data_IF_479641841902
#
_entry.id   IF_479641841902
#
_cell.length_a   1.000
_cell.length_b   1.000
_cell.length_c   1.000
_cell.angle_alpha   90.00
_cell.angle_beta   90.00
_cell.angle_gamma   90.00
#
_symmetry.space_group_name_H-M   'P 1'
#
loop_
_entity.id
_entity.type
_entity.pdbx_description
1 polymer ?
#
# COMPACT_ATOMS: atom_id res chain seq x y z
N UNK A 1 -1.07 16.24 -14.20
CA UNK A 1 -0.71 17.54 -14.06
C UNK A 1 0.76 17.72 -15.23
N UNK A 2 1.73 16.20 -14.71
CA UNK A 2 2.98 16.77 -15.48
C UNK A 2 3.24 16.44 -16.57
N UNK A 3 2.13 15.23 -17.44
CA UNK A 3 1.68 15.30 -19.03
C UNK A 3 1.12 16.65 -19.26
N UNK A 4 -0.23 16.67 -19.06
CA UNK A 4 -1.45 16.95 -19.69
C UNK A 4 -1.37 18.53 -19.26
N UNK A 5 -0.75 19.41 -18.39
CA UNK A 5 -0.60 20.63 -18.41
C UNK A 5 -1.46 21.25 -17.50
N UNK A 6 -2.75 20.48 -16.98
CA UNK A 6 -3.87 20.68 -16.39
C UNK A 6 -3.44 20.68 -14.71
N UNK A 7 -4.41 21.69 -14.10
CA UNK A 7 -4.06 21.54 -12.49
C UNK A 7 -4.47 20.23 -11.64
N UNK A 8 -3.24 20.20 -10.77
CA UNK A 8 -4.08 19.31 -9.46
C UNK A 8 -5.27 19.10 -9.30
N UNK A 9 -5.81 20.01 -8.47
CA UNK A 9 -7.47 20.23 -8.47
C UNK A 9 -8.16 19.52 -10.23
N UNK A 10 -7.91 19.70 -10.98
CA UNK A 10 -8.94 19.37 -12.00
C UNK A 10 -8.64 18.24 -11.94
N UNK A 11 -7.23 17.83 -12.14
CA UNK A 11 -7.23 15.86 -12.35
C UNK A 11 -7.93 15.31 -11.54
N UNK A 12 -7.28 15.78 -10.24
CA UNK A 12 -8.03 15.22 -8.86
C UNK A 12 -9.31 14.62 -9.08
N UNK A 13 -10.36 15.98 -9.59
CA UNK A 13 -11.83 15.64 -9.42
C UNK A 13 -12.10 14.90 -11.07
N UNK A 14 -11.65 15.06 -11.93
CA UNK A 14 -11.94 14.10 -13.09
C UNK A 14 -11.25 12.78 -12.62
N UNK A 15 -10.50 12.32 -12.07
CA UNK A 15 -10.09 11.00 -11.73
C UNK A 15 -11.28 10.33 -10.97
N UNK A 16 -11.73 11.44 -9.64
CA UNK A 16 -12.27 10.89 -8.45
C UNK A 16 -13.87 10.47 -9.17
N UNK A 17 -14.27 11.12 -10.01
CA UNK A 17 -15.59 11.20 -10.90
C UNK A 17 -15.69 9.85 -11.73
N UNK A 18 -14.68 9.82 -12.21
CA UNK A 18 -14.21 9.07 -13.52
C UNK A 18 -14.37 7.32 -12.33
N UNK A 19 -13.65 7.43 -11.48
CA UNK A 19 -13.69 6.13 -10.63
C UNK A 19 -14.77 6.33 -9.85
N UNK A 20 -15.81 7.12 -9.60
CA UNK A 20 -16.96 6.99 -9.23
C UNK A 20 -17.83 6.30 -10.01
N UNK A 21 -17.52 6.68 -10.99
CA UNK A 21 -18.57 5.81 -12.19
C UNK A 21 -18.28 4.67 -12.73
N UNK A 22 -16.63 4.42 -12.52
CA UNK A 22 -16.39 2.93 -12.97
C UNK A 22 -16.98 2.02 -11.96
N UNK A 23 -16.59 2.44 -10.66
CA UNK A 23 -17.48 1.84 -9.29
C UNK A 23 -19.35 1.44 -9.29
N UNK A 24 -20.12 2.32 -10.22
CA UNK A 24 -21.37 2.31 -10.43
C UNK A 24 -21.18 1.70 -11.01
N UNK A 25 -21.12 1.40 -12.39
CA UNK A 25 -21.12 0.43 -13.64
C UNK A 25 -20.33 -0.70 -13.15
N UNK A 26 -20.05 -0.98 -12.37
CA UNK A 26 -19.47 -2.33 -11.53
C UNK A 26 -18.87 -3.45 -12.96
N UNK A 27 -18.82 -2.81 -14.16
CA UNK A 27 -17.78 -4.27 -15.22
C UNK A 27 -16.82 -3.24 -15.67
N UNK A 28 -15.91 -3.00 -15.38
CA UNK A 28 -14.72 -2.75 -16.44
C UNK A 28 -13.44 -3.58 -16.32
N UNK A 29 -13.90 -5.16 -16.31
CA UNK A 29 -12.91 -5.85 -16.47
C UNK A 29 -11.92 -5.42 -17.30
N UNK A 30 -11.75 -4.49 -18.56
CA UNK A 30 -11.66 -4.56 -20.02
C UNK A 30 -10.07 -3.51 -18.97
N UNK A 31 -10.87 -2.40 -18.60
CA UNK A 31 -9.93 -1.69 -17.95
C UNK A 31 -9.11 -1.52 -16.89
N UNK A 32 -9.41 -2.51 -16.07
CA UNK A 32 -9.09 -3.10 -15.01
C UNK A 32 -7.24 -3.65 -15.51
N UNK A 33 -7.90 -4.92 -16.55
CA UNK A 33 -6.59 -5.84 -16.79
C UNK A 33 -5.55 -4.32 -17.58
N UNK A 34 -5.62 -3.45 -18.73
CA UNK A 34 -5.20 -2.52 -19.11
C UNK A 34 -4.24 -1.97 -17.52
N UNK A 35 -4.64 -1.18 -16.34
CA UNK A 35 -4.28 -0.82 -15.24
C UNK A 35 -3.54 -1.71 -14.78
N UNK A 36 -3.41 -3.12 -14.62
CA UNK A 36 -2.68 -4.07 -13.86
C UNK A 36 -1.73 -3.84 -14.83
N UNK A 37 -1.70 -4.29 -16.35
CA UNK A 37 -0.37 -3.67 -17.37
C UNK A 37 0.23 -3.36 -17.15
N UNK A 38 -0.20 -1.65 -16.76
CA UNK A 38 0.35 -0.66 -16.90
C UNK A 38 1.49 -0.54 -15.96
N UNK A 39 0.82 -1.21 -14.49
CA UNK A 39 1.11 -1.05 -12.76
C UNK A 39 2.46 -1.65 -13.55
N UNK A 40 2.05 -3.34 -13.75
CA UNK A 40 2.98 -4.72 -14.09
C UNK A 40 4.10 -3.63 -14.56
N UNK A 41 4.38 -3.12 -15.93
CA UNK A 41 5.00 -2.80 -16.64
C UNK A 41 5.91 -1.85 -15.88
N UNK A 42 5.44 -1.08 -15.19
CA UNK A 42 6.33 -0.17 -14.27
C UNK A 42 7.07 -0.93 -13.20
N UNK A 43 6.41 -1.81 -12.54
CA UNK A 43 6.73 -2.37 -11.47
C UNK A 43 8.10 -2.91 -11.94
N UNK A 44 7.86 -3.89 -13.38
CA UNK A 44 8.71 -4.61 -13.75
C UNK A 44 10.12 -3.87 -14.41
N UNK A 45 9.39 -2.31 -14.63
CA UNK A 45 11.17 -1.86 -15.35
C UNK A 45 11.93 -0.90 -13.31
N UNK A 46 11.27 -0.99 -12.30
CA UNK A 46 12.13 -0.70 -11.25
C UNK A 46 12.57 -2.05 -10.66
N UNK A 47 12.35 -3.71 -11.02
CA UNK A 47 13.07 -4.23 -10.63
C UNK A 47 14.11 -4.47 -11.15
N UNK A 48 13.90 -4.60 -12.57
CA UNK A 48 15.20 -4.40 -14.34
C UNK A 48 16.00 -3.35 -13.65
N UNK A 49 15.21 -1.78 -13.67
CA UNK A 49 16.35 -0.94 -13.28
C UNK A 49 17.23 -1.42 -12.17
N UNK A 50 16.78 -2.12 -11.03
CA UNK A 50 17.48 -2.26 -10.04
C UNK A 50 19.00 -3.51 -10.14
N UNK A 51 18.67 -4.06 -10.92
CA UNK A 51 19.28 -5.25 -11.60
C UNK A 51 20.98 -4.68 -12.06
N UNK A 52 20.07 -3.61 -13.31
CA UNK A 52 21.20 -2.91 -14.17
C UNK A 52 21.83 -2.11 -13.84
N UNK A 53 21.16 -1.24 -12.49
CA UNK A 53 22.18 0.21 -11.71
C UNK A 53 23.06 -1.00 -10.82
N UNK A 54 23.36 -1.96 -11.01
CA UNK A 54 24.26 -3.00 -10.42
C UNK A 54 25.24 -2.92 -9.12
N UNK A 55 23.47 -2.67 -8.11
CA UNK A 55 24.00 -1.68 -6.67
C UNK A 55 25.35 -2.58 -6.18
N UNK A 56 26.10 -2.30 -5.22
CA UNK A 56 27.27 -2.70 -4.25
C UNK A 56 26.27 -3.78 -3.26
N UNK A 57 26.46 -5.11 -3.70
CA UNK A 57 25.75 -5.59 -2.87
C UNK A 57 26.47 -6.04 -1.26
N UNK A 58 27.73 -6.01 -1.45
CA UNK A 58 28.15 -6.09 -0.21
C UNK A 58 27.52 -4.78 0.93
N UNK A 59 27.88 -3.52 0.25
CA UNK A 59 27.12 -2.47 1.04
C UNK A 59 25.80 -2.98 1.50
N UNK A 60 24.74 -3.45 0.61
CA UNK A 60 23.62 -3.17 1.09
C UNK A 60 23.32 -4.71 2.04
N UNK A 61 23.99 -5.90 2.24
CA UNK A 61 24.00 -7.13 3.05
C UNK A 61 24.73 -6.58 4.78
N UNK A 62 25.95 -5.47 4.61
CA UNK A 62 26.40 -4.89 5.43
C UNK A 62 25.72 -3.60 6.22
N UNK A 63 25.56 -2.68 5.07
CA UNK A 63 25.09 -1.30 5.48
C UNK A 63 23.58 -1.44 5.80
N UNK A 64 22.96 -2.46 4.58
CA UNK A 64 21.39 -1.90 4.20
C UNK A 64 20.90 -2.92 5.09
N UNK A 65 21.04 -4.01 5.56
CA UNK A 65 20.54 -4.39 6.39
C UNK A 65 20.53 -4.27 8.13
N UNK A 66 21.51 -3.53 8.10
CA UNK A 66 21.97 -3.13 9.55
C UNK A 66 20.49 -2.16 9.89
N UNK A 67 19.74 -2.41 11.18
CA UNK A 67 18.67 -1.45 11.06
C UNK A 67 19.12 -0.39 12.14
N UNK A 68 18.88 1.07 11.21
CA UNK A 68 19.47 2.56 12.20
C UNK A 68 18.55 3.32 11.75
N UNK A 69 18.05 3.82 12.74
CA UNK A 69 16.78 4.82 12.33
C UNK A 69 17.08 6.68 13.12
N UNK A 70 17.15 7.09 12.61
CA UNK A 70 17.70 8.52 13.22
C UNK A 70 16.57 9.53 13.26
N UNK A 71 16.53 10.73 14.15
CA UNK A 71 15.09 11.08 13.75
C UNK A 71 14.78 12.02 13.07
N UNK A 72 15.71 12.56 11.90
CA UNK A 72 15.16 12.70 10.57
C UNK A 72 14.80 11.48 9.27
N UNK A 73 15.09 10.55 9.57
CA UNK A 73 14.45 9.48 8.68
C UNK A 73 13.25 8.79 9.58
N UNK A 74 12.54 8.46 11.20
CA UNK A 74 11.74 7.74 11.10
C UNK A 74 10.34 7.85 10.77
N UNK A 75 9.83 9.49 10.30
CA UNK A 75 8.94 9.35 9.88
C UNK A 75 8.78 8.46 8.12
N UNK A 76 9.64 8.59 7.24
CA UNK A 76 9.54 7.59 6.33
C UNK A 76 9.90 6.40 6.59
N UNK A 77 10.68 5.71 7.77
CA UNK A 77 10.60 4.26 8.22
C UNK A 77 8.98 3.84 8.48
N UNK A 78 8.63 5.04 9.44
CA UNK A 78 7.32 4.11 9.51
C UNK A 78 6.10 4.18 8.58
N UNK A 79 6.38 5.10 7.79
CA UNK A 79 5.33 5.31 6.40
C UNK A 79 6.30 4.05 5.43
N UNK A 80 6.74 3.82 5.55
CA UNK A 80 7.06 2.46 4.48
C UNK A 80 6.43 1.47 5.33
N UNK A 81 7.08 0.92 6.55
CA UNK A 81 6.02 0.02 7.58
C UNK A 81 4.21 0.14 7.63
N UNK A 82 4.04 1.28 7.62
CA UNK A 82 2.29 1.65 7.01
C UNK A 82 1.51 1.78 5.94
N UNK A 83 2.45 1.60 4.92
CA UNK A 83 2.41 0.66 3.36
C UNK A 83 1.83 -0.16 3.42
N UNK A 84 2.92 -1.51 4.56
CA UNK A 84 2.92 -2.94 4.31
C UNK A 84 1.73 -3.05 4.82
N UNK A 85 0.93 -2.49 5.42
CA UNK A 85 -0.05 -3.22 6.69
C UNK A 85 -0.97 -2.63 6.89
N UNK A 86 -1.79 -1.84 5.35
CA UNK A 86 -2.90 -1.05 5.52
C UNK A 86 -4.48 -1.64 6.56
N UNK A 87 -4.84 -1.02 8.07
CA UNK A 87 -5.72 -1.78 8.46
C UNK A 87 -7.22 -2.41 7.32
N UNK A 88 -7.40 -1.78 6.25
CA UNK A 88 -8.71 -2.20 5.70
C UNK A 88 -8.42 -3.39 4.94
N UNK A 89 -6.92 -3.47 4.29
CA UNK A 89 -6.25 -4.84 3.75
C UNK A 89 -6.99 -6.42 4.29
N UNK A 90 -6.50 -6.43 5.58
CA UNK A 90 -6.59 -7.45 6.95
C UNK A 90 -8.02 -7.81 6.59
N UNK A 91 -9.06 -6.98 6.67
CA UNK A 91 -10.47 -7.06 6.26
C UNK A 91 -11.24 -7.36 4.56
N UNK A 92 -10.21 -6.97 4.06
CA UNK A 92 -10.89 -7.53 2.47
C UNK A 92 -10.16 -8.76 2.13
N UNK A 93 -8.75 -8.83 2.70
CA UNK A 93 -8.39 -10.27 2.65
C UNK A 93 -8.66 -11.65 2.98
N UNK A 94 -9.32 -10.99 4.18
CA UNK A 94 -10.12 -12.49 5.01
C UNK A 94 -11.71 -12.62 4.49
N UNK A 95 -12.36 -11.58 3.69
CA UNK A 95 -13.31 -11.67 3.18
C UNK A 95 -13.07 -12.59 1.61
N UNK A 96 -12.34 -12.10 1.17
CA UNK A 96 -11.98 -12.81 -0.01
C UNK A 96 -11.53 -14.17 -0.09
N UNK A 97 -10.46 -14.81 0.90
CA UNK A 97 -10.45 -15.73 1.37
C UNK A 97 -11.31 -16.67 1.70
N UNK A 98 -12.45 -16.52 2.50
CA UNK A 98 -13.53 -16.85 2.72
C UNK A 98 -14.21 -17.38 1.51
N UNK A 99 -14.20 -16.60 0.43
CA UNK A 99 -14.82 -16.77 -0.96
C UNK A 99 -14.23 -17.54 -1.91
N UNK A 100 -12.81 -17.60 -1.72
CA UNK A 100 -11.95 -18.35 -2.59
C UNK A 100 -11.40 -19.56 -2.02
N UNK A 101 -10.97 -19.74 -0.95
CA UNK A 101 -11.05 -20.69 -0.11
C UNK A 101 -11.86 -21.60 0.50
N UNK A 102 -12.26 -23.32 0.11
CA UNK A 102 -13.82 -23.30 0.57
C UNK A 102 -13.08 -24.35 1.87
N UNK A 103 -12.31 -24.62 2.96
CA UNK A 103 -11.96 -25.38 3.95
C UNK A 103 -10.59 -25.83 4.36
N UNK A 104 -10.45 -26.29 5.56
CA UNK A 104 -9.43 -26.42 6.36
C UNK A 104 -8.17 -27.18 5.54
N UNK A 105 -8.20 -28.07 4.35
CA UNK A 105 -7.51 -28.79 3.44
C UNK A 105 -6.67 -27.60 2.33
N UNK A 106 -7.23 -26.45 2.17
CA UNK A 106 -6.91 -25.43 1.48
C UNK A 106 -6.03 -24.82 1.60
N UNK A 107 -6.16 -24.16 3.76
CA UNK A 107 -4.80 -23.57 4.56
C UNK A 107 -3.58 -23.06 4.06
N UNK A 108 -3.10 -24.44 3.77
CA UNK A 108 -1.65 -24.22 3.01
C UNK A 108 -1.34 -23.62 1.74
N UNK A 109 -2.42 -23.77 0.63
CA UNK A 109 -2.48 -22.91 -0.81
C UNK A 109 -2.95 -21.34 -0.32
N UNK A 110 -3.74 -21.44 1.07
CA UNK A 110 -3.83 -19.86 1.06
C UNK A 110 -2.78 -19.14 1.73
N UNK A 111 -1.89 -20.08 2.33
CA UNK A 111 -0.88 -19.17 3.56
C UNK A 111 0.31 -19.24 2.24
N UNK A 112 0.09 -20.13 1.45
CA UNK A 112 1.41 -19.78 0.17
C UNK A 112 0.85 -18.59 -0.55
N UNK A 113 -0.30 -17.99 -0.96
CA UNK A 113 -0.77 -17.26 -1.90
C UNK A 113 -0.09 -15.85 -1.19
N UNK A 114 -0.58 -15.68 0.63
CA UNK A 114 0.08 -14.53 0.67
C UNK A 114 1.38 -14.91 1.13
N UNK A 115 2.45 -15.51 1.26
CA UNK A 115 3.75 -15.53 1.42
C UNK A 115 4.16 -14.99 -0.19
N UNK A 116 3.44 -15.83 -0.81
CA UNK A 116 4.24 -15.03 -1.86
C UNK A 116 3.87 -13.95 -2.57
N UNK A 117 2.90 -13.41 -2.35
CA UNK A 117 2.26 -12.18 -2.80
C UNK A 117 3.25 -10.92 -2.12
N UNK A 118 3.50 -11.43 -0.72
CA UNK A 118 3.88 -10.11 0.12
C UNK A 118 5.37 -10.22 -0.19
N UNK A 119 5.78 -11.44 -0.39
CA UNK A 119 7.28 -11.77 -0.83
C UNK A 119 7.76 -10.82 -2.30
N UNK A 120 6.62 -10.68 -2.99
CA UNK A 120 6.60 -9.72 -4.37
C UNK A 120 7.01 -8.94 -4.30
N UNK A 121 5.59 -8.38 -3.33
CA UNK A 121 6.10 -7.15 -2.67
C UNK A 121 7.11 -5.84 -2.13
N UNK A 122 7.72 -6.86 -1.34
CA UNK A 122 8.98 -6.91 -0.40
C UNK A 122 10.05 -6.62 -1.58
N UNK A 123 9.92 -7.74 -2.71
CA UNK A 123 11.09 -7.18 -3.38
C UNK A 123 10.86 -6.40 -4.55
N UNK A 124 9.71 -5.55 -4.67
CA UNK A 124 9.41 -4.70 -5.85
C UNK A 124 10.04 -3.24 -4.55
N UNK A 125 9.60 -3.18 -3.53
CA UNK A 125 9.78 -2.04 -2.34
C UNK A 125 11.65 -2.15 -2.34
N UNK A 126 12.14 -2.77 -1.98
CA UNK A 126 13.94 -3.09 -2.08
C UNK A 126 13.91 -2.91 -3.47
N UNK A 127 13.61 -2.76 -4.53
CA UNK A 127 14.49 -2.57 -5.62
C UNK A 127 13.53 -0.74 -6.20
N UNK A 128 12.55 -0.38 -5.31
CA UNK A 128 12.42 0.70 -6.00
C UNK A 128 13.27 1.90 -4.81
N UNK A 129 13.49 1.62 -3.77
CA UNK A 129 14.43 1.90 -2.70
C UNK A 129 15.92 2.12 -3.26
N UNK A 130 16.48 0.70 -3.85
CA UNK A 130 17.84 0.72 -4.47
C UNK A 130 17.70 1.70 -5.64
N UNK A 131 16.92 1.98 -6.43
CA UNK A 131 16.61 2.86 -7.85
C UNK A 131 17.16 3.79 -7.01
N UNK A 132 16.40 3.68 -5.93
CA UNK A 132 15.89 5.58 -5.13
C UNK A 132 17.18 5.95 -4.68
N UNK A 133 17.94 5.15 -4.18
CA UNK A 133 19.16 5.34 -3.41
C UNK A 133 20.55 6.00 -4.96
N UNK A 134 20.36 5.28 -5.74
CA UNK A 134 20.74 5.57 -6.92
C UNK A 134 20.89 6.42 -7.72
N UNK A 135 19.86 7.06 -8.16
CA UNK A 135 19.42 8.07 -8.40
C UNK A 135 19.36 9.25 -8.19
N UNK A 136 19.18 9.35 -6.62
CA UNK A 136 19.17 10.57 -5.77
C UNK A 136 20.65 10.22 -4.59
N UNK A 137 21.20 11.25 -4.56
CA UNK A 137 22.19 11.75 -3.64
C UNK A 137 21.60 12.15 -2.08
N UNK A 138 22.19 11.46 -1.03
CA UNK A 138 21.33 12.07 0.29
C UNK A 138 21.49 13.69 0.39
N UNK A 139 20.21 13.85 0.99
CA UNK A 139 19.97 15.31 0.71
C UNK A 139 19.08 16.21 -0.01
N UNK A 140 18.91 14.97 -1.30
CA UNK A 140 17.91 15.55 -2.29
C UNK A 140 16.66 15.77 -2.28
N UNK A 141 16.36 16.92 -2.04
CA UNK A 141 14.44 17.34 -1.87
C UNK A 141 14.05 16.96 -2.80
N UNK A 142 12.86 16.12 -2.70
CA UNK A 142 12.00 16.00 -3.97
C UNK A 142 10.56 16.45 -3.43
N UNK A 143 10.49 17.33 -4.20
CA UNK A 143 8.95 18.14 -4.40
C UNK A 143 8.28 18.04 -5.68
N UNK A 144 8.44 17.67 -6.44
CA UNK A 144 7.72 17.19 -7.84
C UNK A 144 8.37 15.45 -7.97
N UNK A 145 6.83 14.87 -7.62
CA UNK A 145 6.22 13.38 -8.09
C UNK A 145 7.38 12.92 -9.67
N UNK A 146 7.04 13.81 -10.86
CA UNK A 146 8.03 14.03 -11.66
C UNK A 146 9.08 13.40 -11.47
N UNK A 147 10.14 14.36 -10.83
CA UNK A 147 11.46 13.80 -10.80
C UNK A 147 11.69 12.49 -10.18
N UNK A 148 10.61 11.36 -9.69
CA UNK A 148 10.84 10.14 -9.09
C UNK A 148 10.70 9.46 -10.41
N UNK A 149 10.96 9.52 -11.42
CA UNK A 149 10.45 8.92 -12.93
C UNK A 149 12.08 8.84 -13.14
N UNK A 150 13.20 9.41 -12.70
CA UNK A 150 14.68 9.90 -13.10
C UNK A 150 15.19 8.47 -12.31
N UNK A 151 14.58 7.67 -11.11
CA UNK A 151 14.84 6.22 -11.12
C UNK A 151 14.86 5.06 -11.88
N UNK A 152 14.21 5.22 -13.09
CA UNK A 152 14.29 4.46 -14.73
C UNK A 152 15.00 5.15 -15.47
N UNK A 153 15.49 5.95 -15.45
CA UNK A 153 15.99 6.70 -16.44
C UNK A 153 17.47 5.59 -16.96
N UNK A 154 18.09 4.85 -15.79
CA UNK A 154 19.26 3.77 -16.37
C UNK A 154 18.85 2.45 -17.30
N UNK A 155 17.74 2.43 -17.23
CA UNK A 155 16.82 1.19 -18.39
C UNK A 155 16.17 1.91 -19.29
N UNK A 156 15.22 3.03 -19.04
CA UNK A 156 14.26 3.51 -19.88
C UNK A 156 14.64 4.68 -20.61
N UNK A 157 15.98 5.35 -20.28
CA UNK A 157 15.92 6.82 -20.53
C UNK A 157 15.04 8.07 -21.03
N UNK A 158 14.81 8.13 -21.87
CA UNK A 158 13.86 9.36 -22.01
C UNK A 158 12.56 8.48 -21.81
N UNK A 159 12.11 7.81 -21.78
CA UNK A 159 10.68 7.01 -21.58
C UNK A 159 10.58 6.29 -20.43
N UNK A 160 11.57 7.08 -19.58
CA UNK A 160 11.44 6.75 -17.85
C UNK A 160 10.03 7.47 -17.44
N UNK A 161 9.88 8.56 -18.05
CA UNK A 161 8.97 9.83 -17.55
C UNK A 161 7.00 9.28 -17.88
N UNK A 162 7.34 8.83 -19.18
CA UNK A 162 6.02 8.65 -19.34
C UNK A 162 5.47 6.63 -18.73
N UNK A 163 6.90 6.06 -18.73
CA UNK A 163 6.49 4.55 -17.88
C UNK A 163 5.43 4.52 -16.29
N UNK A 164 6.58 5.73 -15.45
CA UNK A 164 6.56 6.16 -14.40
C UNK A 164 5.27 6.72 -14.09
N UNK A 165 4.57 8.19 -15.58
CA UNK A 165 3.28 8.38 -15.76
C UNK A 165 2.48 7.81 -15.59
N UNK A 166 2.39 6.71 -16.25
CA UNK A 166 1.14 6.05 -16.72
C UNK A 166 0.96 4.68 -15.77
N UNK A 167 1.94 4.04 -14.90
CA UNK A 167 1.99 3.07 -14.37
C UNK A 167 1.12 3.85 -12.44
N UNK A 168 2.00 5.25 -12.00
CA UNK A 168 1.32 5.83 -10.90
C UNK A 168 -0.12 6.15 -11.22
N UNK A 169 -0.42 6.90 -12.58
CA UNK A 169 -1.94 7.05 -13.33
C UNK A 169 -2.47 5.87 -12.40
N UNK A 170 -2.38 4.81 -13.58
CA UNK A 170 -3.00 3.22 -13.30
C UNK A 170 -2.97 3.28 -11.58
N UNK A 171 -1.91 2.85 -11.37
CA UNK A 171 -2.11 2.95 -9.93
C UNK A 171 -2.67 3.73 -8.67
N UNK A 172 -2.61 4.99 -8.73
CA UNK A 172 -3.75 6.09 -8.72
C UNK A 172 -5.11 5.98 -8.95
N UNK A 173 -5.65 5.64 -9.70
CA UNK A 173 -7.58 5.00 -10.04
C UNK A 173 -7.56 3.73 -9.49
N UNK A 174 -6.68 2.47 -9.86
CA UNK A 174 -6.74 1.26 -9.58
C UNK A 174 -7.26 1.29 -7.93
N UNK A 175 -6.26 2.15 -6.97
CA UNK A 175 -6.58 2.00 -5.71
C UNK A 175 -7.71 3.15 -4.87
N UNK A 176 -7.96 3.81 -6.07
CA UNK A 176 -9.21 4.96 -5.62
C UNK A 176 -10.24 4.36 -5.77
N UNK A 177 -10.53 3.12 -6.69
CA UNK A 177 -11.95 2.03 -6.61
C UNK A 177 -11.67 0.88 -5.63
N UNK A 178 -10.41 0.34 -5.21
CA UNK A 178 -10.76 -0.70 -4.52
C UNK A 178 -10.14 -0.01 -2.95
N UNK A 179 -10.13 1.18 -2.77
CA UNK A 179 -9.78 1.02 -1.16
C UNK A 179 -11.19 1.78 -0.52
N UNK A 180 -12.06 2.89 -1.10
CA UNK A 180 -13.63 2.90 -0.68
C UNK A 180 -14.26 1.42 -0.75
N UNK A 181 -14.27 0.67 -1.78
CA UNK A 181 -14.81 -0.65 -1.83
C UNK A 181 -14.39 -1.49 -0.53
N UNK A 182 -13.07 -1.41 -0.55
CA UNK A 182 -12.01 -2.49 1.01
C UNK A 182 -12.91 -2.20 1.85
N UNK A 183 -13.15 -0.78 2.45
CA UNK A 183 -13.81 0.76 3.32
C UNK A 183 -15.38 -0.49 3.56
N UNK A 184 -16.07 -0.37 2.86
CA UNK A 184 -17.49 -0.34 2.16
C UNK A 184 -17.71 -2.37 3.41
N UNK A 185 -16.63 -2.80 2.36
CA UNK A 185 -16.46 -4.19 2.94
C UNK A 185 -16.16 -4.11 4.26
N UNK A 186 -15.09 -3.78 4.81
CA UNK A 186 -14.98 -4.10 6.17
C UNK A 186 -16.00 -3.37 7.06
N UNK A 187 -16.51 -2.30 6.93
CA UNK A 187 -17.96 -2.03 7.86
C UNK A 187 -19.12 -2.56 7.47
N UNK A 188 -19.63 -3.36 6.36
CA UNK A 188 -20.32 -4.27 5.75
C UNK A 188 -20.45 -5.31 6.63
N UNK A 189 -19.19 -6.21 6.98
CA UNK A 189 -19.00 -7.10 8.12
C UNK A 189 -19.06 -6.42 9.82
N UNK A 190 -18.30 -5.08 9.78
CA UNK A 190 -18.52 -4.93 10.99
C UNK A 190 -19.95 -4.00 11.77
N UNK A 191 -20.60 -3.97 11.08
CA UNK A 191 -21.76 -3.90 11.08
C UNK A 191 -22.89 -4.85 10.89
N UNK A 192 -22.56 -6.39 10.45
CA UNK A 192 -23.34 -7.53 10.05
C UNK A 192 -24.93 -6.85 8.84
N UNK A 193 -23.83 -6.14 7.74
CA UNK A 193 -24.78 -5.92 6.65
C UNK A 193 -24.53 -6.85 5.63
N UNK A 194 -25.45 -6.98 4.71
CA UNK A 194 -25.30 -7.78 3.57
C UNK A 194 -24.08 -6.95 2.73
N UNK A 195 -23.30 -7.90 2.18
CA UNK A 195 -22.25 -7.44 1.61
C UNK A 195 -22.88 -7.22 0.15
N UNK A 196 -23.46 -6.30 -0.15
CA UNK A 196 -24.22 -6.17 -1.60
C UNK A 196 -23.58 -5.13 -1.94
N UNK A 197 -22.88 -4.84 -3.18
CA UNK A 197 -22.35 -3.37 -3.55
C UNK A 197 -23.16 -2.74 -4.28
N UNK A 198 -24.80 -2.97 -4.35
CA UNK A 198 -26.00 -2.10 -5.03
C UNK A 198 -26.83 -1.88 -3.45
N UNK A 199 -26.34 -2.13 -2.78
CA UNK A 199 -27.00 -1.38 -1.48
C UNK A 199 -26.98 -0.17 -0.90
N UNK A 200 -27.91 0.52 -0.58
CA UNK A 200 -27.62 1.91 -0.39
C UNK A 200 -26.74 2.66 0.61
N UNK A 201 -26.64 1.41 1.66
CA UNK A 201 -26.05 1.80 2.52
C UNK A 201 -24.60 1.01 2.52
N UNK A 202 -24.36 0.23 1.83
CA UNK A 202 -22.40 -0.28 1.06
C UNK A 202 -22.42 1.01 0.03
N UNK A 203 -23.45 1.97 -0.59
CA UNK A 203 -23.11 2.50 -1.85
C UNK A 203 -22.79 3.75 -0.83
N UNK A 204 -23.19 4.39 -0.03
CA UNK A 204 -22.76 5.57 0.70
C UNK A 204 -21.62 5.45 1.58
N UNK A 205 -20.73 4.48 1.86
CA UNK A 205 -19.48 4.43 2.01
C UNK A 205 -18.53 4.56 1.74
N UNK A 206 -18.53 4.31 0.70
CA UNK A 206 -17.29 3.89 -1.18
C UNK A 206 -17.32 5.73 -1.49
N UNK A 207 -18.93 6.05 -1.75
CA UNK A 207 -19.04 7.36 -1.94
C UNK A 207 -18.38 8.53 -1.09
N UNK A 208 -19.10 8.06 0.15
CA UNK A 208 -18.41 9.41 1.25
C UNK A 208 -17.14 9.30 1.39
N UNK A 209 -16.45 8.17 1.65
CA UNK A 209 -14.65 7.85 1.14
C UNK A 209 -13.97 8.61 -0.20
N UNK A 210 -14.70 8.55 -1.42
CA UNK A 210 -14.43 8.86 -2.79
C UNK A 210 -14.79 10.08 -2.63
N UNK A 211 -15.62 10.85 -1.90
CA UNK A 211 -16.20 12.18 -1.55
C UNK A 211 -14.80 13.26 -0.98
N UNK A 212 -14.44 12.51 0.37
CA UNK A 212 -13.22 12.94 1.47
C UNK A 212 -12.05 13.00 0.50
N UNK A 213 -11.82 11.79 -0.17
CA UNK A 213 -10.63 11.67 -1.31
C UNK A 213 -10.31 13.36 -1.93
N UNK A 214 -11.43 13.38 -2.73
CA UNK A 214 -11.44 14.32 -4.13
C UNK A 214 -11.46 16.09 -3.26
N UNK A 215 -12.25 16.02 -2.16
CA UNK A 215 -11.61 17.15 -1.13
C UNK A 215 -10.85 17.48 -1.07
N UNK A 216 -9.99 16.38 -0.40
CA UNK A 216 -8.60 16.56 0.26
C UNK A 216 -7.64 16.73 -0.54
N UNK A 217 -7.94 15.79 -1.99
CA UNK A 217 -7.18 16.36 -3.01
C UNK A 217 -7.23 17.96 -4.18
N UNK A 218 -8.55 18.26 -3.73
CA UNK A 218 -8.66 19.49 -4.50
C UNK A 218 -8.49 20.60 -3.48
N UNK A 219 -7.88 20.89 -1.67
CA UNK A 219 -7.39 21.62 -1.15
C UNK A 219 -6.12 22.06 -1.43
N UNK A 220 -5.42 21.85 -2.39
CA UNK A 220 -4.35 22.43 -2.87
C UNK A 220 -2.59 22.14 -1.98
N UNK A 221 -2.77 21.24 -1.12
CA UNK A 221 -2.18 21.01 -0.31
C UNK A 221 -0.81 19.95 -1.36
N UNK A 222 0.25 19.63 -0.73
CA UNK A 222 1.30 19.48 -1.23
C UNK A 222 1.16 17.78 -1.42
N UNK A 223 0.96 17.30 -3.11
CA UNK A 223 0.47 15.61 -2.97
C UNK A 223 1.64 14.94 -2.06
N UNK A 224 2.85 14.95 -2.08
CA UNK A 224 3.39 14.26 -1.54
C UNK A 224 3.54 14.15 -0.31
N UNK A 225 3.23 15.21 0.43
CA UNK A 225 3.11 15.28 2.11
C UNK A 225 1.70 14.56 2.55
N UNK A 226 0.89 15.03 1.81
CA UNK A 226 -0.33 13.68 2.00
C UNK A 226 -0.24 12.68 1.70
N UNK A 227 0.36 11.96 1.06
CA UNK A 227 0.75 10.50 0.71
C UNK A 227 1.63 10.15 1.76
N UNK A 228 2.29 10.56 2.33
CA UNK A 228 3.75 10.09 3.34
C UNK A 228 2.57 10.65 4.36
N UNK A 229 2.37 11.14 4.73
CA UNK A 229 1.29 11.34 5.93
C UNK A 229 0.33 10.12 6.13
N UNK A 230 -0.72 9.97 5.21
CA UNK A 230 -1.21 8.78 5.23
C UNK A 230 -0.50 7.60 5.25
N UNK A 231 0.70 7.66 4.92
CA UNK A 231 0.89 6.46 4.85
C UNK A 231 1.47 6.38 6.87
N UNK A 232 2.28 7.40 6.79
CA UNK A 232 2.70 7.67 8.41
C UNK A 232 1.71 7.41 9.13
N UNK A 233 0.45 7.70 9.11
CA UNK A 233 -0.96 7.26 9.92
C UNK A 233 -0.75 5.98 10.30
N UNK A 234 -1.49 5.30 8.76
CA UNK A 234 -1.43 4.19 9.10
C UNK A 234 -0.09 3.30 9.87
N UNK A 235 0.94 3.44 10.06
CA UNK A 235 2.14 3.41 10.67
C UNK A 235 2.02 3.28 12.06
N UNK A 236 0.99 4.53 12.45
CA UNK A 236 0.92 4.85 13.79
C UNK A 236 -0.34 3.88 14.42
N UNK A 237 -0.51 3.38 13.55
CA UNK A 237 -2.41 2.25 13.78
C UNK A 237 -2.10 0.88 14.22
N UNK A 238 -0.78 1.25 13.79
CA UNK A 238 -0.05 -0.62 13.72
C UNK A 238 -0.03 -1.12 14.85
N UNK A 239 0.62 -0.51 15.91
CA UNK A 239 0.39 -1.29 17.25
C UNK A 239 -1.05 -2.23 17.47
N UNK A 240 -1.65 -1.55 17.35
CA UNK A 240 -3.16 -1.63 18.00
C UNK A 240 -3.68 -2.76 17.00
N UNK A 241 -3.57 -2.44 15.53
CA UNK A 241 -4.10 -3.40 14.84
C UNK A 241 -3.08 -4.83 15.04
N UNK A 242 -1.76 -4.92 15.32
CA UNK A 242 -1.37 -6.32 15.66
C UNK A 242 -1.42 -6.66 17.09
N UNK A 243 -2.32 -6.18 18.08
CA UNK A 243 -2.83 -6.35 19.37
C UNK A 243 -3.69 -6.92 19.24
N UNK A 244 -4.79 -6.90 17.52
CA UNK A 244 -5.69 -6.45 18.07
C UNK A 244 -5.96 -8.27 16.80
N UNK A 245 -4.90 -8.45 16.17
CA UNK A 245 -4.67 -9.21 15.67
C UNK A 245 -4.28 -10.80 16.46
N UNK A 246 -3.44 -10.70 17.45
CA UNK A 246 -2.75 -11.46 18.18
C UNK A 246 -4.24 -11.88 18.95
N UNK A 247 -5.01 -10.66 19.71
CA UNK A 247 -5.90 -11.29 20.41
C UNK A 247 -7.26 -12.05 19.72
N UNK A 248 -7.41 -11.85 18.23
CA UNK A 248 -8.22 -12.32 17.35
C UNK A 248 -7.44 -13.92 17.52
N UNK A 249 -6.24 -14.18 17.16
CA UNK A 249 -5.55 -15.77 16.30
C UNK A 249 -5.72 -16.58 17.45
N UNK A 250 -5.33 -15.81 19.02
CA UNK A 250 -5.69 -16.65 19.80
C UNK A 250 -6.75 -17.19 20.27
N UNK A 251 -8.30 -16.48 20.10
CA UNK A 251 -8.77 -16.99 20.66
C UNK A 251 -9.62 -18.18 20.16
N UNK A 252 -9.43 -19.62 21.39
CA UNK A 252 -9.79 -20.54 20.80
C UNK A 252 -10.77 -21.44 20.54
N UNK A 253 -12.13 -20.09 21.27
CA UNK A 253 -13.74 -20.48 21.45
C UNK A 253 -13.96 -20.49 19.63
N UNK A 254 -13.38 -19.44 18.75
CA UNK A 254 -13.69 -19.31 17.74
C UNK A 254 -12.82 -20.11 16.53
N UNK A 255 -11.26 -20.32 16.69
CA UNK A 255 -10.44 -21.13 16.19
C UNK A 255 -10.58 -22.30 16.00
N UNK A 256 -10.95 -23.20 17.04
CA UNK A 256 -11.42 -24.65 17.13
C UNK A 256 -9.98 -25.43 17.23
N UNK A 257 -8.96 -24.60 17.27
CA UNK A 257 -7.85 -25.62 17.05
C UNK A 257 -6.12 -24.89 16.24
N UNK A 258 -6.68 -24.02 15.68
CA UNK A 258 -5.96 -23.38 14.63
C UNK A 258 -5.10 -21.71 14.81
N UNK A 259 -5.69 -21.85 16.41
CA UNK A 259 -4.60 -20.59 17.18
C UNK A 259 -3.16 -20.18 16.74
N UNK A 260 -2.93 -19.52 16.80
CA UNK A 260 -1.48 -19.26 16.67
C UNK A 260 -0.41 -20.09 17.61
N UNK A 261 0.35 -20.72 17.09
CA UNK A 261 1.21 -21.09 17.68
C UNK A 261 2.34 -20.42 18.59
N UNK A 262 2.82 -21.03 19.56
CA UNK A 262 3.84 -20.19 20.21
C UNK A 262 5.45 -19.58 19.35
N UNK A 263 5.45 -19.85 18.27
CA UNK A 263 6.87 -19.30 17.62
C UNK A 263 5.72 -18.04 17.13
N UNK A 264 4.79 -18.18 16.26
CA UNK A 264 4.14 -16.93 15.93
C UNK A 264 3.72 -16.17 17.00
N UNK A 265 2.93 -16.89 18.16
CA UNK A 265 2.81 -15.38 19.23
C UNK A 265 4.42 -14.52 19.30
N UNK A 266 5.62 -15.26 19.62
CA UNK A 266 6.73 -14.56 20.10
C UNK A 266 7.00 -13.47 18.85
N UNK A 267 6.60 -14.14 17.41
CA UNK A 267 6.73 -13.14 16.20
C UNK A 267 6.30 -11.90 16.19
N UNK A 268 4.94 -12.51 16.50
CA UNK A 268 3.69 -10.97 16.99
C UNK A 268 4.00 -9.59 18.25
N UNK A 269 4.56 -10.49 18.94
CA UNK A 269 5.22 -9.62 20.03
C UNK A 269 6.18 -8.87 19.83
N UNK A 270 7.29 -9.50 19.01
CA UNK A 270 8.54 -8.63 18.44
C UNK A 270 8.20 -7.55 17.76
N UNK A 271 6.77 -8.10 16.90
CA UNK A 271 6.41 -6.87 15.60
C UNK A 271 5.77 -6.03 16.45
N UNK A 272 5.00 -6.27 17.62
CA UNK A 272 4.23 -5.43 18.00
C UNK A 272 5.01 -3.97 18.76
N UNK A 273 6.53 -5.12 19.43
CA UNK A 273 7.32 -3.95 20.37
C UNK A 273 8.28 -3.19 19.41
N UNK A 274 8.35 -3.38 17.85
CA UNK A 274 9.03 -2.67 17.15
C UNK A 274 7.74 -1.66 16.38
N UNK A 275 6.67 -2.17 16.20
CA UNK A 275 5.63 -1.08 15.84
C UNK A 275 5.53 0.44 17.01
N UNK A 276 5.31 -0.19 18.35
CA UNK A 276 5.29 0.92 19.70
C UNK A 276 6.37 1.37 19.57
N UNK A 277 8.10 0.69 19.86
CA UNK A 277 9.37 1.71 19.44
C UNK A 277 9.09 2.49 18.60
N UNK A 278 8.67 2.36 17.42
CA UNK A 278 8.90 3.15 16.54
C UNK A 278 8.04 4.37 16.38
N UNK A 279 6.89 4.35 16.88
CA UNK A 279 5.27 5.41 17.29
C UNK A 279 6.09 6.18 18.99
N UNK A 280 6.26 5.42 19.39
CA UNK A 280 7.15 6.25 20.68
C UNK A 280 8.13 7.13 20.31
N UNK A 281 9.62 6.73 19.20
CA UNK A 281 10.38 7.55 18.60
C UNK A 281 9.63 9.04 18.02
N UNK A 282 8.42 8.51 17.49
CA UNK A 282 8.25 9.36 16.42
C UNK A 282 7.20 10.50 17.33
N UNK A 283 7.11 10.18 18.52
CA UNK A 283 6.54 11.23 19.54
C UNK A 283 7.72 12.19 20.35
N UNK A 284 8.88 11.60 20.44
CA UNK A 284 9.71 12.12 21.02
C UNK A 284 9.84 11.99 22.35
N UNK A 285 9.35 10.49 22.71
CA UNK A 285 9.24 10.19 24.02
C UNK A 285 11.05 9.78 24.14
N UNK A 286 11.69 8.92 22.61
CA UNK A 286 12.70 8.91 23.05
C UNK A 286 13.59 9.93 22.28
#
# INVERSE_FOLDING_TARGET
AAITGLSTKAVAIIIGILSGILLWIGKYKIIERVFIALILVMTLSFVITAIVIKPDLTAILTEGLVPSVSAGNVLFVISLIGTTIVPYTLFLQSSTVQERFKGEKELKDSRFDVVFTITICGIISVAIIITAAAAFPLGTGINDPGTMADQLKPLLGSWAKYVFAFGIFAAGISSSMTAPLAAAYATAGALGWEKNLRSAKFRSVWIGILLIGIIFASLGYDPIQLIVFSQYANGLILPVIVLFLMFAMNNRKTLQGHVNSLWLNIVGWIIFAITVTLSLISFGIF
#
